data_IF_592388542987
#
_entry.id   IF_592388542987
#
_cell.length_a   1.000
_cell.length_b   1.000
_cell.length_c   1.000
_cell.angle_alpha   90.00
_cell.angle_beta   90.00
_cell.angle_gamma   90.00
#
_symmetry.space_group_name_H-M   'P 1'
#
loop_
_entity.id
_entity.type
_entity.pdbx_description
1 polymer ?
#
# COMPACT_ATOMS: atom_id res chain seq x y z
N UNK A 1 -23.69 -12.44 5.58
CA UNK A 1 -22.92 -12.87 7.19
C UNK A 1 -22.88 -11.98 7.81
N UNK A 2 -23.90 -12.46 9.03
CA UNK A 2 -23.51 -11.99 10.34
C UNK A 2 -21.94 -11.94 11.25
N UNK A 3 -21.65 -10.66 11.48
CA UNK A 3 -20.83 -10.81 12.83
C UNK A 3 -21.99 -9.98 14.01
N UNK A 4 -21.87 -10.86 15.13
CA UNK A 4 -22.46 -9.89 16.24
C UNK A 4 -21.76 -9.83 17.45
N UNK A 5 -22.17 -9.27 18.48
CA UNK A 5 -21.26 -9.05 19.67
C UNK A 5 -19.96 -8.38 19.60
N UNK A 6 -19.88 -7.33 19.22
CA UNK A 6 -18.79 -6.53 18.63
C UNK A 6 -18.88 -5.16 19.13
N UNK A 7 -17.49 -4.76 19.63
CA UNK A 7 -17.32 -3.14 19.96
C UNK A 7 -16.95 -2.52 18.30
N UNK A 8 -17.28 -2.09 17.76
CA UNK A 8 -17.21 -1.47 16.53
C UNK A 8 -17.42 -0.21 16.39
N UNK A 9 -15.61 0.31 15.63
CA UNK A 9 -15.43 1.53 15.05
C UNK A 9 -16.41 2.34 14.14
N UNK A 10 -16.88 2.85 14.26
CA UNK A 10 -18.14 3.74 13.61
C UNK A 10 -18.49 5.04 13.84
N UNK A 11 -17.97 5.86 13.15
CA UNK A 11 -18.82 6.95 13.26
C UNK A 11 -17.95 7.93 14.48
N UNK A 12 -16.36 7.98 14.46
CA UNK A 12 -15.83 8.71 15.30
C UNK A 12 -15.31 7.10 16.62
N UNK A 13 -16.43 6.65 17.05
CA UNK A 13 -16.43 6.25 18.41
C UNK A 13 -16.73 4.72 17.84
N UNK A 14 -16.66 3.89 19.73
CA UNK A 14 -16.73 2.31 19.84
C UNK A 14 -18.15 3.05 19.78
N UNK A 15 -19.26 1.43 19.09
CA UNK A 15 -20.19 1.28 19.54
C UNK A 15 -20.84 -0.51 19.84
N UNK A 16 -21.24 -0.60 21.10
CA UNK A 16 -21.55 -2.52 20.87
C UNK A 16 -22.90 -2.64 19.88
N UNK A 17 -22.51 -3.60 19.09
CA UNK A 17 -23.71 -4.17 18.40
C UNK A 17 -22.98 -5.41 16.98
N UNK A 18 -23.49 -5.02 16.21
CA UNK A 18 -23.46 -6.57 15.29
C UNK A 18 -22.94 -5.50 13.58
N UNK A 19 -22.97 -6.57 13.06
CA UNK A 19 -22.82 -5.99 12.22
C UNK A 19 -22.71 -7.18 10.48
N UNK A 20 -23.83 -6.95 9.22
CA UNK A 20 -23.65 -7.77 7.85
C UNK A 20 -22.39 -7.38 6.65
N UNK A 21 -22.04 -8.57 6.56
CA UNK A 21 -21.08 -8.54 5.09
C UNK A 21 -21.51 -8.88 4.14
N UNK A 22 -21.68 -8.73 3.50
CA UNK A 22 -22.42 -9.64 1.77
C UNK A 22 -21.35 -9.01 0.26
N UNK A 23 -20.39 -9.56 0.03
CA UNK A 23 -19.99 -9.80 -1.40
C UNK A 23 -18.52 -8.58 -0.55
N UNK A 24 -18.54 -9.19 0.08
CA UNK A 24 -17.02 -7.95 0.49
C UNK A 24 -17.45 -7.20 0.93
N UNK A 25 -18.09 -6.41 0.97
CA UNK A 25 -19.01 -5.26 1.72
C UNK A 25 -19.84 -5.26 3.23
N UNK A 26 -19.33 -4.04 3.77
CA UNK A 26 -20.61 -3.76 4.96
C UNK A 26 -22.07 -3.72 4.40
N UNK A 27 -22.98 -4.10 4.38
CA UNK A 27 -24.02 -3.75 4.23
C UNK A 27 -25.14 -3.24 5.78
N UNK A 28 -24.66 -3.49 6.58
CA UNK A 28 -25.54 -3.22 8.05
C UNK A 28 -25.11 -2.77 9.00
N UNK A 29 -25.16 -1.80 10.02
CA UNK A 29 -24.33 -1.95 11.43
C UNK A 29 -25.40 -1.52 12.33
N UNK A 30 -25.88 -2.50 12.93
CA UNK A 30 -26.47 -2.75 14.27
C UNK A 30 -26.11 -2.32 15.89
N UNK A 31 -27.38 -1.19 15.89
CA UNK A 31 -26.71 -1.00 17.50
C UNK A 31 -27.24 -2.28 18.73
N UNK A 32 -27.22 -3.81 17.98
CA UNK A 32 -28.07 -4.52 19.06
C UNK A 32 -27.57 -5.60 18.46
N UNK A 33 -27.54 -6.85 19.19
CA UNK A 33 -27.17 -8.18 18.97
C UNK A 33 -28.36 -9.32 18.77
N UNK A 34 -28.31 -9.42 16.94
CA UNK A 34 -29.88 -10.28 16.85
C UNK A 34 -29.76 -11.51 17.63
N UNK A 35 -30.70 -12.33 17.64
CA UNK A 35 -30.57 -13.51 18.30
C UNK A 35 -30.53 -14.60 16.45
N UNK A 36 -30.51 -14.23 15.69
CA UNK A 36 -30.54 -14.92 14.73
C UNK A 36 -28.49 -15.84 14.51
N UNK A 37 -28.56 -16.56 13.75
CA UNK A 37 -27.19 -17.00 13.52
C UNK A 37 -25.96 -16.04 12.91
N UNK A 38 -25.13 -16.48 13.53
CA UNK A 38 -24.02 -15.64 13.02
C UNK A 38 -22.65 -15.77 13.74
N UNK A 39 -21.64 -15.48 13.77
CA UNK A 39 -20.43 -15.39 14.20
C UNK A 39 -20.67 -14.89 15.39
N UNK A 40 -20.02 -14.84 16.48
CA UNK A 40 -19.82 -14.30 17.78
C UNK A 40 -18.91 -13.89 17.98
N UNK A 41 -18.64 -12.25 18.20
CA UNK A 41 -16.99 -11.39 17.92
C UNK A 41 -16.70 -11.52 19.94
N UNK A 42 -17.65 -12.22 20.86
CA UNK A 42 -17.45 -11.99 21.76
C UNK A 42 -16.76 -10.57 22.64
N UNK A 43 -17.57 -9.70 22.19
CA UNK A 43 -17.05 -8.31 22.70
C UNK A 43 -15.45 -7.85 22.22
N UNK A 44 -15.00 -8.36 21.14
CA UNK A 44 -14.03 -8.26 20.76
C UNK A 44 -14.23 -6.71 19.67
N UNK A 45 -13.09 -5.93 19.86
CA UNK A 45 -12.91 -4.81 18.67
C UNK A 45 -12.90 -4.73 17.72
N UNK A 46 -13.91 -4.46 16.51
CA UNK A 46 -13.91 -4.07 15.62
C UNK A 46 -13.51 -2.70 15.09
N UNK A 47 -12.26 -2.57 13.86
CA UNK A 47 -11.58 -1.15 13.37
C UNK A 47 -11.81 -2.02 12.00
N UNK A 48 -11.86 -0.78 11.27
CA UNK A 48 -11.17 -0.29 10.10
C UNK A 48 -9.97 -1.07 9.53
N UNK A 49 -9.70 -1.85 8.63
CA UNK A 49 -7.99 -2.59 8.44
C UNK A 49 -7.58 -1.06 8.53
N UNK A 50 -6.02 -1.55 8.77
CA UNK A 50 -4.74 -0.80 8.88
C UNK A 50 -4.81 -0.06 7.21
N UNK A 51 -3.78 0.91 6.89
CA UNK A 51 -3.07 1.23 5.65
C UNK A 51 -2.01 1.70 6.01
N UNK A 52 -1.02 0.71 5.14
CA UNK A 52 0.59 0.90 4.96
C UNK A 52 0.58 1.77 3.41
N UNK A 53 1.19 3.11 3.80
CA UNK A 53 1.64 3.76 2.30
C UNK A 53 3.14 3.80 2.41
N UNK A 54 3.62 3.68 3.32
CA UNK A 54 5.33 3.43 2.83
C UNK A 54 5.67 2.34 4.24
N UNK A 55 6.58 1.43 3.16
CA UNK A 55 6.86 0.23 3.94
C UNK A 55 8.12 -0.58 2.61
N UNK A 56 9.37 -0.44 2.71
CA UNK A 56 10.25 -0.97 1.82
C UNK A 56 9.71 -2.75 1.64
N UNK A 57 9.95 -3.24 3.24
CA UNK A 57 9.72 -4.94 3.48
C UNK A 57 9.80 -5.17 5.13
N UNK A 58 9.56 -6.17 4.66
CA UNK A 58 9.01 -7.02 5.97
C UNK A 58 9.65 -8.87 6.17
N UNK A 59 9.62 -9.35 6.70
CA UNK A 59 9.60 -10.59 6.57
C UNK A 59 10.85 -11.16 6.47
N UNK A 60 12.18 -10.77 5.97
CA UNK A 60 13.29 -10.70 5.49
C UNK A 60 13.20 -10.96 3.59
N UNK A 61 12.05 -9.90 3.33
CA UNK A 61 12.08 -9.50 1.33
C UNK A 61 11.67 -7.88 1.70
N UNK A 62 12.41 -7.38 0.23
CA UNK A 62 12.07 -6.16 0.07
C UNK A 62 12.08 -6.07 -1.33
N UNK A 63 10.86 -5.01 -0.98
CA UNK A 63 10.42 -4.69 -2.71
C UNK A 63 10.80 -4.58 -3.95
N UNK A 64 11.94 -3.63 -2.98
CA UNK A 64 13.04 -3.48 -4.57
C UNK A 64 13.87 -4.21 -4.91
N UNK A 65 13.62 -5.60 -4.57
CA UNK A 65 14.25 -7.07 -4.66
C UNK A 65 13.63 -7.70 -6.27
N UNK A 66 12.28 -7.21 -6.55
CA UNK A 66 11.33 -7.11 -7.55
C UNK A 66 11.28 -9.22 -7.81
N UNK A 67 11.27 -9.78 -6.62
CA UNK A 67 10.69 -11.12 -6.00
C UNK A 67 9.54 -11.05 -5.95
N UNK A 68 8.75 -12.05 -6.38
CA UNK A 68 7.46 -11.84 -6.10
C UNK A 68 6.88 -12.67 -5.22
N UNK A 69 7.76 -13.80 -4.94
CA UNK A 69 7.39 -14.16 -3.67
C UNK A 69 7.96 -13.70 -2.16
N UNK A 70 8.82 -13.23 -2.40
CA UNK A 70 8.79 -11.77 -1.36
C UNK A 70 7.76 -11.02 -1.15
N UNK A 71 7.45 -10.56 -1.95
CA UNK A 71 6.19 -9.58 -2.07
C UNK A 71 5.25 -9.87 -1.68
N UNK A 72 4.74 -11.67 -1.86
CA UNK A 72 3.46 -12.08 -1.21
C UNK A 72 3.65 -12.57 -0.31
N UNK A 73 4.87 -12.69 0.50
CA UNK A 73 5.66 -12.69 1.69
C UNK A 73 4.87 -11.66 2.67
N UNK A 74 5.48 -10.34 2.52
CA UNK A 74 5.72 -9.63 2.82
C UNK A 74 4.10 -9.14 3.00
N UNK A 75 3.03 -9.11 2.24
CA UNK A 75 1.38 -8.94 1.89
C UNK A 75 0.78 -9.83 2.88
N UNK A 76 1.16 -10.44 3.15
CA UNK A 76 0.73 -12.12 4.23
C UNK A 76 0.83 -11.51 5.46
N UNK A 77 2.38 -11.02 5.83
CA UNK A 77 2.65 -10.82 7.09
C UNK A 77 2.02 -9.07 7.58
N UNK A 78 1.65 -8.03 6.56
CA UNK A 78 0.76 -7.10 7.00
C UNK A 78 -0.67 -7.62 7.15
N UNK A 79 -1.22 -8.16 5.92
CA UNK A 79 -2.45 -8.74 6.39
C UNK A 79 -2.58 -9.43 7.54
N UNK A 80 -1.69 -10.35 8.43
CA UNK A 80 -1.73 -11.23 9.45
C UNK A 80 -1.80 -10.41 10.68
N UNK A 81 -1.04 -8.72 10.56
CA UNK A 81 -0.95 -7.40 11.37
C UNK A 81 -2.05 -6.44 11.31
N UNK A 82 -2.82 -7.22 10.50
CA UNK A 82 -3.96 -5.85 10.65
C UNK A 82 -4.10 -5.15 9.76
N UNK A 83 -3.15 -5.11 8.67
CA UNK A 83 -3.01 -3.85 7.58
C UNK A 83 -3.33 -4.70 6.23
N UNK A 84 -4.90 -4.33 5.83
CA UNK A 84 -5.27 -4.65 5.06
C UNK A 84 -5.03 -4.19 3.60
N UNK A 85 -4.77 -2.86 3.85
CA UNK A 85 -4.20 -2.49 2.19
C UNK A 85 -2.61 -1.73 2.50
N UNK A 86 -1.49 -1.66 1.13
CA UNK A 86 -0.31 -1.36 1.32
C UNK A 86 0.46 -0.42 0.24
N UNK A 87 1.16 0.23 0.22
CA UNK A 87 1.76 0.74 -0.77
C UNK A 87 3.25 0.52 -0.67
N UNK A 88 3.91 -0.62 -1.10
CA UNK A 88 5.15 -0.67 -1.10
C UNK A 88 6.18 0.45 -1.11
N UNK A 89 6.95 1.46 -0.38
CA UNK A 89 8.01 1.74 -1.16
C UNK A 89 9.34 0.87 -1.78
N UNK A 90 9.48 1.95 -3.02
CA UNK A 90 11.06 1.31 -3.34
C UNK A 90 12.24 2.54 -3.02
N UNK A 91 13.42 1.69 -3.31
CA UNK A 91 14.48 2.62 -2.89
C UNK A 91 14.93 3.35 -4.27
N UNK A 92 16.13 4.36 -4.03
CA UNK A 92 16.42 4.64 -5.00
C UNK A 92 17.76 3.92 -5.85
N UNK A 93 17.23 3.42 -6.84
CA UNK A 93 17.87 2.40 -7.75
C UNK A 93 18.06 2.75 -9.31
N UNK A 94 18.74 1.87 -9.92
CA UNK A 94 18.73 1.86 -11.05
C UNK A 94 17.55 1.62 -11.80
N UNK A 95 16.84 2.22 -12.97
CA UNK A 95 16.03 1.86 -13.38
C UNK A 95 15.36 0.47 -13.91
N UNK A 96 16.51 -0.11 -14.43
CA UNK A 96 15.45 -1.33 -14.79
C UNK A 96 15.31 -2.25 -13.52
N UNK A 97 15.92 -2.18 -12.52
CA UNK A 97 15.93 -2.85 -11.01
C UNK A 97 14.39 -1.82 -10.51
N UNK A 98 13.78 -1.05 -10.57
CA UNK A 98 12.97 -0.38 -10.39
C UNK A 98 11.83 -1.10 -11.24
N UNK A 99 11.66 -0.66 -12.43
CA UNK A 99 10.83 -1.44 -13.10
C UNK A 99 10.83 -3.13 -13.55
N UNK A 100 12.02 -3.63 -12.99
CA UNK A 100 11.36 -5.26 -12.71
C UNK A 100 10.71 -5.53 -11.19
N UNK A 101 10.61 -4.67 -10.23
CA UNK A 101 10.40 -4.66 -8.99
C UNK A 101 8.81 -4.05 -9.20
N UNK A 102 8.71 -2.90 -10.31
CA UNK A 102 7.26 -2.51 -10.16
C UNK A 102 6.46 -3.85 -11.28
N UNK A 103 7.10 -4.54 -11.49
CA UNK A 103 6.15 -5.43 -12.81
C UNK A 103 5.75 -6.60 -11.48
N UNK A 104 6.53 -6.73 -10.65
CA UNK A 104 6.11 -7.58 -9.73
C UNK A 104 4.47 -7.08 -9.21
N UNK A 105 4.66 -5.49 -8.83
CA UNK A 105 3.58 -5.71 -8.40
C UNK A 105 2.29 -5.40 -8.95
N UNK A 106 2.77 -5.46 -10.46
CA UNK A 106 1.28 -5.43 -10.99
C UNK A 106 1.03 -6.82 -11.01
N UNK A 107 2.08 -8.05 -11.42
CA UNK A 107 1.46 -9.06 -10.68
C UNK A 107 0.32 -9.59 -9.63
N UNK A 108 1.21 -9.14 -8.54
CA UNK A 108 0.88 -9.18 -6.95
C UNK A 108 -1.05 -8.87 -7.25
N UNK A 109 -1.28 -7.65 -7.85
CA UNK A 109 -2.34 -6.83 -8.15
C UNK A 109 -3.23 -7.44 -8.46
N UNK A 110 -2.78 -8.31 -10.05
CA UNK A 110 -3.55 -8.41 -10.77
C UNK A 110 -3.93 -10.09 -10.29
N UNK A 111 -3.24 -10.90 -9.17
CA UNK A 111 -3.72 -12.03 -9.11
C UNK A 111 -4.22 -12.26 -7.45
N UNK A 112 -4.48 -11.30 -6.43
CA UNK A 112 -4.82 -10.91 -5.64
C UNK A 112 -5.27 -11.83 -4.53
N UNK A 113 -3.69 -12.81 -3.91
CA UNK A 113 -3.42 -14.42 -3.58
C UNK A 113 -4.52 -13.54 -2.10
N UNK A 114 -5.38 -15.20 -1.59
CA UNK A 114 -5.88 -15.04 -0.73
C UNK A 114 -5.41 -14.94 0.43
N UNK A 115 -5.42 -14.24 2.14
CA UNK A 115 -4.95 -13.54 2.92
C UNK A 115 -3.82 -12.69 2.68
N UNK A 116 -3.58 -12.04 1.72
CA UNK A 116 -2.71 -11.26 1.16
C UNK A 116 -3.35 -9.39 1.76
N UNK A 117 -2.82 -8.86 1.73
CA UNK A 117 -3.37 -7.62 2.37
C UNK A 117 -3.29 -6.77 0.42
N UNK A 118 -4.06 -5.93 0.76
CA UNK A 118 -4.29 -5.23 -0.74
C UNK A 118 -3.43 -4.31 -1.73
N UNK A 119 -2.59 -4.69 -2.51
CA UNK A 119 -1.77 -3.97 -3.14
C UNK A 119 -2.70 -2.63 -3.81
N UNK A 120 -2.59 -1.22 -2.88
CA UNK A 120 -3.43 -0.30 -3.55
C UNK A 120 -2.78 0.56 -4.49
N UNK A 121 -1.04 0.49 -4.48
CA UNK A 121 -0.21 1.47 -5.29
C UNK A 121 1.08 0.91 -5.44
N UNK A 122 2.09 1.89 -5.47
CA UNK A 122 3.37 2.29 -5.31
C UNK A 122 4.42 3.59 -4.78
N UNK A 123 4.40 3.40 -3.58
CA UNK A 123 5.66 4.49 -3.22
C UNK A 123 6.71 4.51 -4.31
N UNK A 124 7.03 5.56 -5.22
CA UNK A 124 8.46 5.39 -5.80
C UNK A 124 9.16 6.76 -4.71
N UNK A 125 10.12 6.07 -3.98
CA UNK A 125 10.37 6.87 -3.20
C UNK A 125 12.35 7.16 -3.90
N UNK A 126 12.19 8.59 -4.12
CA UNK A 126 13.63 7.87 -5.38
C UNK A 126 13.23 7.97 -6.69
N UNK A 127 14.31 8.30 -7.37
CA UNK A 127 15.57 8.73 -7.33
C UNK A 127 16.05 10.33 -7.62
N UNK A 128 14.64 10.97 -7.53
CA UNK A 128 14.87 12.62 -7.53
C UNK A 128 15.01 13.05 -6.06
N UNK A 129 16.23 13.06 -5.40
CA UNK A 129 16.66 13.32 -4.43
C UNK A 129 17.67 13.93 -4.05
N UNK A 130 17.73 15.05 -3.61
CA UNK A 130 19.02 15.95 -3.49
C UNK A 130 20.21 14.72 -3.08
N UNK A 131 21.45 15.34 -2.83
CA UNK A 131 22.71 14.75 -2.47
C UNK A 131 22.63 14.87 -0.97
N UNK A 132 22.32 16.21 -0.94
CA UNK A 132 22.34 16.56 0.66
C UNK A 132 21.33 16.59 1.55
N UNK A 133 20.33 15.72 1.25
CA UNK A 133 19.48 15.57 1.82
C UNK A 133 18.68 14.06 1.68
N UNK A 134 19.49 13.34 0.80
CA UNK A 134 19.36 12.30 0.89
C UNK A 134 18.67 10.79 1.70
N UNK A 135 19.07 10.91 3.08
CA UNK A 135 19.38 10.13 3.71
C UNK A 135 19.96 8.78 3.58
N UNK A 136 19.54 7.57 3.68
CA UNK A 136 20.48 6.47 3.49
C UNK A 136 20.04 6.05 1.83
N UNK A 137 19.63 7.04 1.28
CA UNK A 137 19.47 6.50 -0.36
C UNK A 137 20.69 6.36 -0.82
N UNK A 138 20.98 5.55 -2.21
CA UNK A 138 22.97 5.54 -2.81
C UNK A 138 22.59 6.54 -3.68
N UNK A 139 23.46 7.56 -3.54
CA UNK A 139 24.06 8.63 -4.20
C UNK A 139 24.33 8.67 -5.61
N UNK A 140 25.13 7.11 -5.99
CA UNK A 140 25.21 6.88 -7.00
C UNK A 140 24.13 6.79 -8.41
N UNK A 141 22.78 6.61 -7.68
CA UNK A 141 21.83 6.46 -8.29
C UNK A 141 20.27 7.69 -8.03
N UNK A 142 20.82 8.48 -7.53
CA UNK A 142 20.50 10.05 -7.53
C UNK A 142 20.15 10.64 -8.99
N UNK A 143 18.81 11.17 -9.38
CA UNK A 143 18.87 12.00 -10.61
C UNK A 143 18.54 13.06 -10.49
N UNK A 144 18.57 14.00 -11.17
CA UNK A 144 17.18 14.94 -11.43
C UNK A 144 16.34 14.50 -11.74
N UNK A 145 15.23 15.30 -11.64
CA UNK A 145 13.71 15.24 -12.02
C UNK A 145 13.35 15.03 -13.19
N UNK A 146 12.99 13.78 -13.74
CA UNK A 146 12.87 13.39 -15.25
C UNK A 146 11.62 12.79 -15.30
N UNK A 147 10.98 13.95 -16.24
CA UNK A 147 9.29 13.15 -16.07
C UNK A 147 9.16 12.12 -17.49
N UNK A 148 10.15 11.59 -18.06
CA UNK A 148 10.20 11.22 -19.38
C UNK A 148 10.88 9.99 -18.75
N UNK A 149 11.79 10.24 -17.99
CA UNK A 149 12.30 8.55 -17.04
C UNK A 149 10.75 7.69 -16.23
N UNK A 150 9.79 8.88 -15.29
CA UNK A 150 8.68 8.97 -14.45
C UNK A 150 8.27 7.98 -15.08
N UNK A 151 7.94 8.54 -16.59
CA UNK A 151 6.57 7.77 -17.25
C UNK A 151 6.81 6.50 -17.65
N UNK A 152 8.30 6.28 -18.32
CA UNK A 152 7.97 5.06 -18.87
C UNK A 152 7.77 3.79 -17.19
N UNK A 153 8.56 4.20 -15.95
CA UNK A 153 8.26 3.47 -14.71
C UNK A 153 6.58 3.27 -14.58
N UNK A 154 5.99 4.64 -14.76
CA UNK A 154 4.56 4.73 -14.80
C UNK A 154 3.50 3.84 -15.59
N UNK A 155 4.17 3.16 -16.64
CA UNK A 155 3.53 2.66 -17.93
C UNK A 155 3.89 1.52 -17.48
N UNK A 156 4.95 0.85 -17.31
CA UNK A 156 5.66 -0.36 -16.50
C UNK A 156 4.95 -1.07 -15.62
N UNK A 157 4.70 0.16 -14.45
CA UNK A 157 3.75 -0.38 -13.58
C UNK A 157 2.33 -0.59 -13.89
N UNK A 158 2.29 0.25 -14.82
CA UNK A 158 0.31 0.34 -15.10
C UNK A 158 -0.05 0.85 -14.13
N UNK A 159 0.33 2.16 -14.27
CA UNK A 159 -0.11 3.19 -13.24
C UNK A 159 -0.46 2.89 -11.96
N UNK A 160 0.11 1.85 -11.31
CA UNK A 160 0.07 1.79 -9.73
C UNK A 160 1.48 2.72 -9.27
N UNK A 161 2.25 3.64 -9.71
CA UNK A 161 2.72 4.53 -8.72
C UNK A 161 1.72 5.88 -8.27
N UNK A 162 1.16 5.70 -6.89
CA UNK A 162 0.47 6.81 -6.47
C UNK A 162 0.76 7.78 -5.75
N UNK A 163 2.48 7.76 -5.43
CA UNK A 163 3.28 8.69 -4.61
C UNK A 163 4.18 8.52 -5.51
N UNK A 164 4.92 9.91 -6.08
CA UNK A 164 6.26 10.15 -5.85
C UNK A 164 6.93 11.21 -5.35
N UNK A 165 7.88 10.82 -4.62
CA UNK A 165 8.62 11.66 -3.99
C UNK A 165 9.85 12.51 -4.68
N UNK A 166 10.22 13.86 -4.58
CA UNK A 166 11.01 14.49 -5.18
C UNK A 166 11.34 15.36 -4.04
N UNK A 167 12.86 15.95 -4.44
CA UNK A 167 13.76 16.95 -3.63
C UNK A 167 12.72 18.31 -4.44
N UNK A 168 12.16 19.15 -3.85
CA UNK A 168 11.26 20.47 -4.24
C UNK A 168 12.56 21.29 -4.68
N UNK A 169 13.80 21.47 -4.19
CA UNK A 169 14.94 22.11 -4.28
C UNK A 169 15.78 22.08 -5.59
N UNK A 170 15.49 20.57 -6.64
CA UNK A 170 16.12 20.43 -7.37
C UNK A 170 15.67 20.99 -8.65
N UNK A 171 16.90 21.23 -9.59
CA UNK A 171 16.00 22.01 -10.73
C UNK A 171 15.11 21.46 -11.69
N UNK A 172 13.95 21.82 -12.45
CA UNK A 172 12.48 21.23 -12.43
C UNK A 172 11.60 20.13 -12.33
N UNK A 173 12.14 20.34 -10.88
CA UNK A 173 11.05 19.60 -9.52
C UNK A 173 9.87 19.78 -9.59
N UNK A 174 8.93 21.86 -9.71
CA UNK A 174 8.09 22.17 -9.85
C UNK A 174 7.37 21.48 -11.31
N UNK A 175 7.82 21.84 -12.52
CA UNK A 175 7.90 20.98 -13.32
C UNK A 175 7.48 19.62 -13.96
N UNK A 176 8.18 18.93 -13.17
CA UNK A 176 7.78 17.78 -12.79
C UNK A 176 6.25 17.24 -12.58
N UNK A 177 6.59 18.02 -11.15
CA UNK A 177 5.56 17.52 -10.25
C UNK A 177 4.08 18.43 -10.94
N UNK A 178 4.07 19.14 -11.73
CA UNK A 178 2.91 20.04 -12.86
C UNK A 178 2.93 18.89 -13.64
N UNK A 179 3.50 17.96 -13.87
CA UNK A 179 3.37 16.86 -15.19
C UNK A 179 2.69 15.86 -14.23
N UNK A 180 3.17 14.99 -13.64
CA UNK A 180 3.42 13.88 -12.73
C UNK A 180 1.73 13.88 -12.12
N UNK A 181 1.32 14.74 -11.43
CA UNK A 181 0.31 15.28 -10.93
C UNK A 181 -1.33 14.92 -11.52
N UNK A 182 -1.14 15.22 -13.12
CA UNK A 182 -2.14 15.00 -13.81
C UNK A 182 -2.59 13.94 -14.39
#
# INVERSE_FOLDING_TARGET
MLFKNANIFVGGQFQHGSFRVENGRFTEVLNTVPAEDGIDLENQYVIPGLVDVHNHGNSGADFSDGDYDGLIKMARYLAQNGVTSFAPASMTLPYDVLEAAYKTAVQLKKAQPEGCAHLMGIQMEGPFFSEKKKGAQNGAYLRDPDFAAFQQLYDASEGLIRIADVAAELPGAVEFAEKASK
#
